data_IF_524712344489
#
_entry.id   IF_524712344489
#
_cell.length_a   1.000
_cell.length_b   1.000
_cell.length_c   1.000
_cell.angle_alpha   90.00
_cell.angle_beta   90.00
_cell.angle_gamma   90.00
#
_symmetry.space_group_name_H-M   'P 1'
#
loop_
_entity.id
_entity.type
_entity.pdbx_description
1 polymer ?
#
# COMPACT_ATOMS: atom_id res chain seq x y z
N UNK A 1 25.40 5.48 19.42
CA UNK A 1 24.03 4.95 18.73
C UNK A 1 23.36 6.24 18.74
N UNK A 2 22.17 6.36 18.02
CA UNK A 2 21.19 7.11 18.64
C UNK A 2 20.22 6.96 19.17
N UNK A 3 19.52 7.32 20.37
CA UNK A 3 18.38 6.48 20.64
C UNK A 3 17.30 7.00 19.87
N UNK A 4 16.68 5.74 19.57
CA UNK A 4 15.34 5.68 18.45
C UNK A 4 14.47 6.01 19.39
N UNK A 5 13.51 7.17 18.71
CA UNK A 5 12.44 7.78 19.35
C UNK A 5 11.10 6.62 19.05
N UNK A 6 10.91 6.16 20.30
CA UNK A 6 9.74 5.26 19.97
C UNK A 6 8.59 5.81 19.31
N UNK A 7 8.09 7.06 18.80
CA UNK A 7 7.23 6.98 17.92
C UNK A 7 7.69 8.06 16.94
N UNK A 8 9.11 8.23 16.80
CA UNK A 8 9.96 8.38 15.51
C UNK A 8 9.90 6.64 14.91
N UNK A 9 9.98 6.06 15.36
CA UNK A 9 10.05 4.96 14.75
C UNK A 9 9.14 4.74 13.46
N UNK A 10 8.04 5.06 13.60
CA UNK A 10 7.44 4.97 12.70
C UNK A 10 7.97 5.42 10.98
N UNK A 11 8.17 4.31 10.43
CA UNK A 11 8.45 4.11 9.20
C UNK A 11 7.89 4.85 8.00
N UNK A 12 8.56 6.09 7.44
CA UNK A 12 8.20 7.11 6.61
C UNK A 12 7.91 6.54 5.29
N UNK A 13 8.41 5.15 5.04
CA UNK A 13 7.93 4.81 3.57
C UNK A 13 6.43 3.78 3.77
N UNK A 14 5.86 4.62 2.04
CA UNK A 14 4.42 3.76 2.03
C UNK A 14 4.35 3.02 0.61
N UNK A 15 4.05 1.98 0.57
CA UNK A 15 3.81 1.40 -1.01
C UNK A 15 2.47 1.49 -1.24
N UNK A 16 1.86 1.79 -2.33
CA UNK A 16 0.46 2.21 -2.86
C UNK A 16 0.58 1.45 -4.51
N UNK A 17 -0.67 0.53 -4.41
CA UNK A 17 -1.22 -0.13 -5.73
C UNK A 17 -2.54 -0.18 -6.23
N UNK A 18 -3.34 0.60 -5.80
CA UNK A 18 -4.78 0.81 -6.00
C UNK A 18 -4.81 2.62 -6.73
N UNK A 19 -5.94 3.25 -5.92
CA UNK A 19 -6.41 4.58 -6.27
C UNK A 19 -5.20 5.37 -5.44
N UNK A 20 -4.49 5.43 -4.85
CA UNK A 20 -3.75 6.63 -4.69
C UNK A 20 -2.33 6.25 -5.37
N UNK A 21 -2.11 5.34 -6.23
CA UNK A 21 -1.32 5.43 -7.55
C UNK A 21 -1.04 6.69 -8.17
N UNK A 22 -0.28 7.34 -8.83
CA UNK A 22 -0.65 8.97 -9.42
C UNK A 22 -0.73 8.62 -11.01
N UNK A 23 -1.11 7.20 -11.53
CA UNK A 23 -1.96 7.09 -12.26
C UNK A 23 -3.55 6.96 -12.73
N UNK A 24 -3.87 6.92 -11.07
CA UNK A 24 -5.07 6.55 -10.91
C UNK A 24 -6.17 7.65 -10.88
N UNK A 25 -5.43 9.00 -10.67
CA UNK A 25 -6.24 10.25 -10.87
C UNK A 25 -7.25 10.07 -9.46
N UNK A 26 -7.08 9.85 -8.57
CA UNK A 26 -7.96 10.00 -7.33
C UNK A 26 -7.68 11.49 -6.36
N UNK A 27 -8.74 11.94 -5.51
CA UNK A 27 -8.14 12.85 -5.09
C UNK A 27 -7.34 12.99 -3.61
N UNK A 28 -7.48 11.24 -3.17
CA UNK A 28 -6.75 11.36 -2.33
C UNK A 28 -5.17 11.15 -2.65
N UNK A 29 -5.03 10.57 -3.96
CA UNK A 29 -3.40 10.53 -4.44
C UNK A 29 -3.09 11.43 -4.28
N UNK A 30 -3.97 12.53 -4.56
CA UNK A 30 -3.47 13.94 -5.29
C UNK A 30 -2.80 14.62 -4.22
N UNK A 31 -3.66 14.33 -2.59
CA UNK A 31 -3.38 14.66 -1.12
C UNK A 31 -2.08 13.99 -0.56
N UNK A 32 -1.60 12.70 -1.21
CA UNK A 32 -0.66 11.78 -0.65
C UNK A 32 0.60 12.77 -1.21
N UNK A 33 0.21 12.86 -2.61
CA UNK A 33 1.51 13.47 -3.50
C UNK A 33 1.59 15.02 -2.88
N UNK A 34 0.95 15.15 -2.12
CA UNK A 34 1.04 16.97 -1.69
C UNK A 34 1.97 16.60 -0.31
N UNK A 35 1.67 15.26 0.27
CA UNK A 35 2.18 15.29 1.68
C UNK A 35 3.91 14.39 1.93
N UNK A 36 3.75 13.75 0.28
CA UNK A 36 5.31 12.81 0.53
C UNK A 36 5.90 13.23 -1.00
N UNK A 37 6.65 12.19 -0.98
CA UNK A 37 7.77 12.60 -2.06
C UNK A 37 7.59 11.32 -2.81
N UNK A 38 7.11 11.08 -4.08
CA UNK A 38 7.52 9.88 -4.90
C UNK A 38 8.72 9.29 -4.85
N UNK A 39 9.47 7.72 -4.74
CA UNK A 39 10.54 7.34 -4.62
C UNK A 39 10.38 6.60 -6.24
N UNK A 40 9.63 5.78 -6.29
CA UNK A 40 9.42 5.50 -7.62
C UNK A 40 8.91 3.87 -7.81
N UNK A 41 8.61 3.49 -9.19
CA UNK A 41 7.60 2.29 -8.76
C UNK A 41 9.03 1.52 -8.01
N UNK A 42 7.57 0.27 -7.79
CA UNK A 42 8.23 -0.72 -6.97
C UNK A 42 7.05 -1.74 -6.86
N UNK A 43 8.01 -2.66 -6.09
CA UNK A 43 6.73 -4.02 -6.03
C UNK A 43 7.11 -4.67 -4.99
N UNK A 44 6.14 -5.47 -4.49
CA UNK A 44 6.06 -6.34 -3.32
C UNK A 44 5.75 -7.81 -4.28
N UNK A 45 6.01 -8.93 -3.06
CA UNK A 45 5.38 -10.03 -3.45
C UNK A 45 4.43 -9.80 -2.92
N UNK A 46 3.31 -10.90 -3.37
CA UNK A 46 2.05 -10.82 -3.04
C UNK A 46 1.39 -10.87 -4.67
N UNK A 47 -0.46 -11.36 -4.33
CA UNK A 47 -0.73 -11.28 -5.67
C UNK A 47 -2.29 -10.60 -5.03
N UNK A 48 -2.24 -9.66 -6.74
CA UNK A 48 -3.38 -8.55 -6.84
C UNK A 48 -4.93 -9.29 -7.28
N UNK A 49 -5.99 -8.96 -6.49
CA UNK A 49 -7.09 -9.52 -6.85
C UNK A 49 -8.06 -8.31 -7.04
N UNK A 50 -9.20 -8.17 -7.79
CA UNK A 50 -10.15 -7.44 -8.06
C UNK A 50 -11.27 -7.44 -7.03
N UNK A 51 -11.30 -6.67 -5.62
CA UNK A 51 -12.05 -6.57 -4.89
C UNK A 51 -13.46 -6.23 -5.34
N UNK A 52 -13.45 -4.70 -6.10
CA UNK A 52 -14.45 -4.30 -6.42
C UNK A 52 -14.03 -3.74 -7.64
N UNK A 53 -14.35 -2.01 -7.75
CA UNK A 53 -13.93 -0.61 -8.10
C UNK A 53 -12.56 -0.68 -7.86
N UNK A 54 -12.20 -1.05 -6.48
CA UNK A 54 -10.76 -1.14 -6.06
C UNK A 54 -10.14 -2.88 -5.83
N UNK A 55 -8.88 -2.85 -5.84
CA UNK A 55 -7.82 -3.74 -5.49
C UNK A 55 -7.96 -4.41 -4.09
N UNK A 56 -7.72 -5.51 -3.65
CA UNK A 56 -6.82 -6.20 -2.81
C UNK A 56 -5.46 -6.72 -3.23
N UNK A 57 -4.67 -6.10 -2.68
CA UNK A 57 -3.06 -7.22 -2.02
C UNK A 57 -3.17 -8.24 -0.93
N UNK A 58 -2.57 -9.31 -1.17
CA UNK A 58 -2.59 -10.70 -0.65
C UNK A 58 -1.40 -11.01 -0.62
N UNK A 59 -0.98 -11.66 0.52
CA UNK A 59 0.16 -12.06 0.59
C UNK A 59 0.38 -13.67 -0.05
N UNK A 60 1.49 -14.03 -0.86
CA UNK A 60 1.89 -15.42 -1.71
C UNK A 60 3.21 -15.67 -1.42
N UNK A 61 3.33 -16.83 -1.26
CA UNK A 61 4.34 -17.88 -0.57
C UNK A 61 5.29 -17.54 -2.36
N UNK A 62 4.50 -17.10 -3.35
CA UNK A 62 5.49 -17.46 -4.61
C UNK A 62 6.24 -16.14 -4.63
N UNK A 63 7.51 -15.65 -4.70
CA UNK A 63 8.33 -14.73 -4.80
C UNK A 63 7.99 -14.06 -6.28
N UNK A 64 8.11 -15.05 -7.41
CA UNK A 64 7.61 -14.41 -8.30
C UNK A 64 6.45 -13.92 -8.61
N UNK A 65 5.14 -13.80 -7.76
CA UNK A 65 4.19 -12.80 -7.76
C UNK A 65 4.47 -12.03 -6.98
N UNK A 66 4.38 -10.88 -8.13
CA UNK A 66 4.67 -9.56 -7.78
C UNK A 66 3.44 -8.53 -7.78
N UNK A 67 2.77 -8.08 -6.96
CA UNK A 67 1.64 -6.83 -6.95
C UNK A 67 2.93 -5.50 -7.35
N UNK A 68 2.38 -4.39 -8.27
CA UNK A 68 3.30 -3.50 -8.91
C UNK A 68 2.67 -2.40 -8.06
N UNK A 69 3.23 -1.27 -7.93
CA UNK A 69 3.06 -0.05 -7.51
C UNK A 69 3.84 1.53 -7.62
N UNK A 70 3.70 1.88 -6.15
CA UNK A 70 4.91 2.87 -5.82
C UNK A 70 5.29 3.31 -5.00
N UNK A 71 6.56 3.80 -4.57
CA UNK A 71 6.62 3.85 -3.03
C UNK A 71 6.84 5.41 -2.85
N UNK A 72 6.44 5.73 -1.80
CA UNK A 72 6.54 6.75 -1.63
C UNK A 72 7.41 7.28 -0.10
N UNK A 73 7.96 8.03 0.32
CA UNK A 73 8.36 8.85 1.51
C UNK A 73 7.39 9.88 2.11
N UNK A 74 7.01 9.85 3.11
CA UNK A 74 6.15 10.56 3.95
C UNK A 74 6.50 11.71 4.63
N UNK A 75 6.36 12.66 4.57
CA UNK A 75 6.98 14.05 5.45
C UNK A 75 6.53 14.03 6.72
N UNK A 76 4.98 13.89 6.59
CA UNK A 76 4.85 13.20 8.25
C UNK A 76 4.30 12.54 8.49
N UNK A 77 5.09 11.26 8.67
CA UNK A 77 4.49 9.84 8.62
C UNK A 77 3.24 10.16 9.68
N UNK A 78 3.27 10.30 10.79
CA UNK A 78 2.38 9.66 11.72
C UNK A 78 0.98 10.67 11.39
N UNK A 79 0.89 11.86 10.62
CA UNK A 79 -0.47 12.48 10.39
C UNK A 79 -0.65 11.62 9.16
N UNK A 80 0.14 11.61 8.25
CA UNK A 80 -0.08 11.01 6.70
C UNK A 80 -0.93 9.47 7.33
N UNK A 81 -0.71 9.15 7.99
CA UNK A 81 -1.11 7.16 8.23
C UNK A 81 -2.02 7.60 9.19
N UNK A 82 -2.80 8.37 9.63
CA UNK A 82 -3.54 8.66 10.34
C UNK A 82 -5.03 9.10 9.16
N UNK A 83 -5.00 9.74 8.21
CA UNK A 83 -5.81 9.85 7.53
C UNK A 83 -5.91 8.65 6.47
N UNK A 84 -4.71 7.91 6.21
CA UNK A 84 -4.50 7.15 5.42
C UNK A 84 -5.28 5.83 5.52
N UNK A 85 -5.31 5.41 7.10
CA UNK A 85 -5.67 4.11 8.19
C UNK A 85 -7.27 4.55 7.41
N UNK A 86 -7.48 6.05 7.72
CA UNK A 86 -9.20 6.67 7.83
C UNK A 86 -9.70 6.11 6.03
N UNK A 87 -8.96 6.61 5.34
CA UNK A 87 -9.27 6.36 3.74
C UNK A 87 -9.31 4.72 3.51
N UNK A 88 -8.45 4.16 3.84
CA UNK A 88 -8.22 2.55 4.04
C UNK A 88 -9.37 1.45 4.66
N UNK A 89 -10.46 2.73 5.77
CA UNK A 89 -11.02 1.79 6.24
C UNK A 89 -10.66 1.15 7.30
N UNK A 90 -9.65 1.58 8.44
CA UNK A 90 -8.96 1.05 9.19
C UNK A 90 -9.63 2.04 10.41
N UNK A 91 -10.55 1.62 11.21
CA UNK A 91 -10.76 1.97 12.41
C UNK A 91 -10.37 1.78 13.10
N UNK A 92 -9.30 2.63 14.68
CA UNK A 92 -9.10 2.13 15.66
C UNK A 92 -9.69 1.01 16.87
N UNK A 93 -11.28 1.28 16.67
CA UNK A 93 -11.51 0.76 17.72
C UNK A 93 -12.82 -0.05 17.11
N UNK A 94 -12.36 -1.05 15.96
CA UNK A 94 -13.16 -1.87 15.27
C UNK A 94 -11.53 -3.17 15.06
N UNK A 95 -12.09 -4.35 15.86
CA UNK A 95 -11.03 -5.41 15.74
C UNK A 95 -12.07 -6.31 14.60
N UNK A 96 -11.38 -7.04 14.18
CA UNK A 96 -11.42 -8.13 13.20
C UNK A 96 -12.37 -7.78 12.01
N UNK A 97 -12.58 -6.64 11.73
CA UNK A 97 -13.93 -6.42 10.81
C UNK A 97 -13.20 -5.59 9.86
N UNK A 98 -12.07 -4.76 9.91
CA UNK A 98 -11.72 -3.80 8.95
C UNK A 98 -11.04 -4.39 7.45
N UNK A 99 -11.33 -4.19 6.64
CA UNK A 99 -11.16 -4.73 4.95
C UNK A 99 -9.72 -4.46 4.87
N UNK A 100 -8.95 -4.02 5.31
CA UNK A 100 -7.42 -3.90 5.05
C UNK A 100 -6.43 -3.95 6.70
N UNK A 101 -5.37 -3.79 6.26
CA UNK A 101 -4.54 -4.12 7.30
C UNK A 101 -3.36 -3.27 6.77
N UNK A 102 -3.16 -2.50 8.06
CA UNK A 102 -1.51 -1.93 7.44
C UNK A 102 -0.43 -2.57 8.24
N UNK A 103 0.60 -3.32 7.07
CA UNK A 103 1.79 -4.08 7.39
C UNK A 103 2.73 -3.70 6.99
N UNK A 104 4.10 -3.74 7.49
CA UNK A 104 5.63 -3.23 6.99
C UNK A 104 5.68 -4.51 6.03
N UNK A 105 6.20 -4.33 4.66
CA UNK A 105 6.60 -5.55 3.83
C UNK A 105 7.93 -4.81 3.13
N UNK A 106 9.02 -5.70 2.65
CA UNK A 106 9.79 -5.83 1.79
C UNK A 106 9.25 -5.46 0.31
N UNK A 107 9.79 -3.78 -0.11
CA UNK A 107 9.43 -3.53 -1.06
C UNK A 107 10.81 -3.95 -2.04
N UNK A 108 10.57 -4.05 -3.47
CA UNK A 108 11.70 -3.87 -4.09
C UNK A 108 11.43 -2.56 -5.42
N UNK A 109 12.42 -1.73 -5.34
CA UNK A 109 12.45 -0.65 -6.52
C UNK A 109 13.27 -1.10 -7.83
N UNK A 110 12.78 -0.35 -9.08
CA UNK A 110 13.15 -1.18 -10.33
C UNK A 110 14.92 -0.96 -10.53
N UNK A 111 15.34 -0.64 -9.10
CA UNK A 111 16.83 -0.54 -8.95
C UNK A 111 17.72 -1.75 -8.88
N UNK A 112 16.36 -2.59 -7.68
CA UNK A 112 16.49 -3.70 -6.99
C UNK A 112 17.25 -3.27 -5.79
N UNK A 113 16.80 -2.19 -5.35
CA UNK A 113 16.73 -1.91 -3.66
C UNK A 113 15.97 -1.76 -3.57
N UNK A 114 15.74 -2.96 -1.81
CA UNK A 114 14.61 -2.94 -0.94
C UNK A 114 14.60 -1.75 -0.03
N UNK A 115 13.42 -1.22 0.29
CA UNK A 115 13.04 -1.10 1.18
C UNK A 115 11.49 -1.19 1.68
N UNK A 116 12.17 -1.10 3.23
CA UNK A 116 10.63 -1.84 4.51
C UNK A 116 9.67 -0.59 4.14
N UNK A 117 8.57 -1.07 3.87
CA UNK A 117 7.42 0.11 3.69
C UNK A 117 6.01 -0.46 4.19
N UNK A 118 5.32 0.47 4.45
CA UNK A 118 4.17 0.55 4.71
C UNK A 118 2.81 -0.02 3.67
N UNK A 119 2.38 -0.92 4.11
CA UNK A 119 1.26 -1.66 2.98
C UNK A 119 0.13 -1.67 3.40
N UNK A 120 -1.27 -1.88 2.75
CA UNK A 120 -2.49 -1.81 3.19
C UNK A 120 -2.73 -3.09 2.33
N UNK A 121 -3.01 -4.02 3.45
CA UNK A 121 -3.06 -5.52 2.52
C UNK A 121 -4.70 -5.50 3.17
N UNK A 122 -5.24 -6.74 1.88
CA UNK A 122 -6.62 -6.67 2.11
C UNK A 122 -6.67 -8.40 3.37
N UNK A 123 -7.67 -8.15 3.90
CA UNK A 123 -7.87 -9.17 5.12
C UNK A 123 -8.99 -10.29 5.09
N UNK A 124 -9.61 -9.98 3.75
CA UNK A 124 -11.18 -10.85 3.67
C UNK A 124 -10.61 -11.79 2.75
N UNK A 125 -11.74 -13.13 2.93
CA UNK A 125 -11.22 -14.31 2.17
C UNK A 125 -11.51 -13.50 0.62
N UNK A 126 -10.11 -14.45 -0.06
CA UNK A 126 -9.98 -13.84 -1.37
C UNK A 126 -9.93 -14.76 -2.48
N UNK A 127 -10.80 -16.11 -1.93
CA UNK A 127 -10.61 -17.50 -2.66
C UNK A 127 -11.95 -17.31 -3.41
N UNK A 128 -12.67 -16.39 -3.78
CA UNK A 128 -13.93 -16.14 -4.52
C UNK A 128 -13.50 -14.52 -5.51
N UNK A 129 -12.45 -14.34 -5.46
CA UNK A 129 -12.01 -13.11 -5.79
C UNK A 129 -11.31 -12.90 -7.20
N UNK A 130 -11.44 -12.28 -8.23
CA UNK A 130 -10.83 -11.93 -9.59
C UNK A 130 -9.38 -12.35 -9.22
N UNK A 131 -8.25 -12.71 -9.91
CA UNK A 131 -6.68 -11.91 -9.80
C UNK A 131 -6.97 -11.71 -10.49
N UNK A 132 -6.04 -10.49 -10.60
CA UNK A 132 -5.12 -9.69 -11.54
C UNK A 132 -3.83 -10.18 -12.05
N UNK A 133 -4.11 -10.91 -13.12
CA UNK A 133 -2.81 -11.70 -13.38
C UNK A 133 -1.65 -10.93 -13.60
N UNK A 134 -1.63 -9.71 -14.04
CA UNK A 134 0.09 -8.92 -14.24
C UNK A 134 0.61 -8.40 -13.08
N UNK A 135 -0.38 -8.31 -11.94
CA UNK A 135 -0.19 -7.41 -10.43
C UNK A 135 0.05 -6.56 -10.88
N UNK A 136 -0.77 -5.82 -11.89
CA UNK A 136 -1.25 -4.03 -11.76
C UNK A 136 -2.06 -3.76 -11.89
N UNK A 137 -2.50 -3.03 -11.55
CA UNK A 137 -4.21 -2.19 -11.26
C UNK A 137 -4.50 -1.18 -12.13
N UNK A 138 -5.52 -1.24 -12.89
CA UNK A 138 -5.46 -0.31 -13.79
C UNK A 138 -7.31 -0.09 -13.18
N UNK A 139 -7.51 0.93 -12.96
CA UNK A 139 -8.48 1.56 -12.55
C UNK A 139 -9.85 1.53 -13.90
N UNK A 140 -10.82 1.07 -13.14
CA UNK A 140 -12.25 0.53 -14.16
C UNK A 140 -12.66 1.82 -15.18
N UNK A 141 -12.71 1.00 -16.93
CA UNK A 141 -12.85 2.32 -17.42
C UNK A 141 -14.58 2.88 -17.27
N UNK A 142 -14.36 4.22 -17.11
CA UNK A 142 -15.91 4.60 -16.80
C UNK A 142 -16.27 5.03 -18.33
#
# INVERSE_FOLDING_TARGET
MRCRPRFGDMNPHLFVYGSLMSTARHPQGDRLRAEARLIGPATIQGRLYRVSWYPGAADSPDPEQRVHGELYALETPAQALEWLDAYEGIAPTTSGSNEYARIEQTTRLSSGQEVTAWVYLYQKDVSHLPIVANGRWTAPAR
#
